data_IF_189999408862
#
_entry.id   IF_189999408862
#
_cell.length_a   1.000
_cell.length_b   1.000
_cell.length_c   1.000
_cell.angle_alpha   90.00
_cell.angle_beta   90.00
_cell.angle_gamma   90.00
#
_symmetry.space_group_name_H-M   'P 1'
#
loop_
_entity.id
_entity.type
_entity.pdbx_description
1 polymer ?
#
# COMPACT_ATOMS: atom_id res chain seq x y z
N UNK A 1 2.62 8.26 -18.54
CA UNK A 1 2.07 7.22 -17.59
C UNK A 1 1.05 6.75 -17.36
N UNK A 2 0.00 5.51 -17.54
CA UNK A 2 -1.24 5.45 -17.42
C UNK A 2 -1.12 5.01 -15.67
N UNK A 3 -1.91 5.56 -15.06
CA UNK A 3 -2.40 5.26 -13.77
C UNK A 3 -2.89 3.92 -13.72
N UNK A 4 -3.65 3.38 -14.54
CA UNK A 4 -4.44 1.90 -14.72
C UNK A 4 -3.44 0.94 -14.13
N UNK A 5 -2.51 0.97 -14.23
CA UNK A 5 -1.34 0.22 -13.67
C UNK A 5 -1.09 0.02 -11.83
N UNK A 6 -1.34 1.36 -11.66
CA UNK A 6 -1.25 1.98 -10.50
C UNK A 6 -2.14 1.73 -9.36
N UNK A 7 -3.70 1.97 -10.41
CA UNK A 7 -4.66 2.08 -9.44
C UNK A 7 -5.84 1.09 -9.79
N UNK A 8 -6.55 1.04 -9.26
CA UNK A 8 -7.99 0.12 -9.64
C UNK A 8 -9.18 1.23 -9.16
N UNK A 9 -9.20 1.78 -10.42
CA UNK A 9 -9.77 3.22 -10.49
C UNK A 9 -11.65 2.86 -9.80
N UNK A 10 -11.91 1.85 -9.53
CA UNK A 10 -13.60 1.25 -8.86
C UNK A 10 -13.23 1.51 -7.67
N UNK A 11 -12.31 1.09 -7.13
CA UNK A 11 -11.85 0.48 -5.97
C UNK A 11 -11.86 2.25 -4.86
N UNK A 12 -11.18 3.04 -6.11
CA UNK A 12 -10.50 4.32 -5.80
C UNK A 12 -11.66 4.78 -5.62
N UNK A 13 -12.83 5.13 -6.48
CA UNK A 13 -13.58 5.92 -6.88
C UNK A 13 -15.21 5.53 -5.60
N UNK A 14 -15.12 4.42 -5.57
CA UNK A 14 -16.10 3.85 -4.32
C UNK A 14 -15.43 4.58 -3.16
N UNK A 15 -14.27 4.57 -2.69
CA UNK A 15 -14.03 5.67 -1.67
C UNK A 15 -14.09 6.92 -1.70
N UNK A 16 -13.60 7.70 -2.78
CA UNK A 16 -13.50 8.82 -3.12
C UNK A 16 -14.97 9.49 -3.25
N UNK A 17 -16.30 8.29 -3.55
CA UNK A 17 -17.35 8.51 -3.64
C UNK A 17 -18.49 9.26 -1.86
N UNK A 18 -17.30 8.44 -0.89
CA UNK A 18 -17.77 8.60 0.47
C UNK A 18 -17.31 10.10 0.83
N UNK A 19 -16.49 10.41 0.54
CA UNK A 19 -16.28 12.45 0.40
C UNK A 19 -17.78 13.11 0.50
N UNK A 20 -18.63 12.45 -0.42
CA UNK A 20 -19.98 13.48 -1.34
C UNK A 20 -20.62 13.77 0.07
N UNK A 21 -20.65 13.09 1.25
CA UNK A 21 -21.56 12.57 2.34
C UNK A 21 -21.52 12.96 3.70
N UNK A 22 -21.99 12.60 4.86
CA UNK A 22 -21.81 12.61 5.86
C UNK A 22 -20.11 11.58 6.20
N UNK A 23 -19.75 10.85 5.52
CA UNK A 23 -18.62 9.96 5.94
C UNK A 23 -17.32 10.51 5.76
N UNK A 24 -16.96 12.08 5.06
CA UNK A 24 -16.34 12.92 4.35
C UNK A 24 -15.09 12.69 5.70
N UNK A 25 -15.48 13.29 6.79
CA UNK A 25 -14.06 12.96 7.62
C UNK A 25 -13.63 11.99 8.15
N UNK A 26 -14.61 10.69 8.34
CA UNK A 26 -14.41 9.51 8.51
C UNK A 26 -12.98 8.79 7.05
N UNK A 27 -13.48 8.96 6.07
CA UNK A 27 -12.73 9.37 4.97
C UNK A 27 -11.23 9.83 4.80
N UNK A 28 -11.82 11.29 4.92
CA UNK A 28 -10.26 11.80 5.31
C UNK A 28 -9.46 11.20 6.45
N UNK A 29 -9.64 10.88 7.54
CA UNK A 29 -8.96 10.12 8.89
C UNK A 29 -8.63 8.71 8.55
N UNK A 30 -8.89 8.05 7.66
CA UNK A 30 -8.34 6.19 6.65
C UNK A 30 -7.61 6.97 5.98
N UNK A 31 -7.62 8.09 4.87
CA UNK A 31 -6.54 8.61 4.38
C UNK A 31 -4.86 9.30 5.26
N UNK A 32 -5.63 9.91 6.36
CA UNK A 32 -4.19 9.98 6.80
C UNK A 32 -3.68 8.59 7.49
N UNK A 33 -4.56 7.97 7.65
CA UNK A 33 -3.90 6.88 8.80
C UNK A 33 -3.28 5.95 7.83
N UNK A 34 -3.82 5.66 6.50
CA UNK A 34 -3.09 5.11 5.03
C UNK A 34 -1.40 5.64 4.86
N UNK A 35 -1.46 6.63 4.87
CA UNK A 35 -0.38 7.87 4.46
C UNK A 35 0.51 7.11 5.54
N UNK A 36 0.10 7.38 7.12
CA UNK A 36 1.22 7.04 7.98
C UNK A 36 1.59 5.44 8.41
N UNK A 37 0.86 4.60 7.71
CA UNK A 37 0.73 3.43 8.32
C UNK A 37 1.49 2.67 7.59
N UNK A 38 1.71 2.90 6.05
CA UNK A 38 1.74 2.27 5.21
C UNK A 38 3.79 2.55 5.05
N UNK A 39 4.11 3.10 5.46
CA UNK A 39 5.77 3.52 5.68
C UNK A 39 5.97 2.83 7.10
N UNK A 40 5.19 2.61 7.62
CA UNK A 40 5.53 2.26 9.24
C UNK A 40 5.52 0.22 8.75
N UNK A 41 4.46 0.41 8.15
CA UNK A 41 4.71 -1.13 7.66
C UNK A 41 6.16 -2.07 6.85
N UNK A 42 5.92 -0.71 5.70
CA UNK A 42 7.72 -1.12 4.93
C UNK A 42 8.60 -0.78 5.72
N UNK A 43 8.42 -0.19 6.96
CA UNK A 43 9.85 -0.49 7.79
C UNK A 43 10.02 -1.48 9.02
N UNK A 44 8.78 -1.88 9.17
CA UNK A 44 8.52 -2.91 10.03
C UNK A 44 9.24 -4.38 8.98
N UNK A 45 8.98 -4.70 7.97
CA UNK A 45 9.51 -5.63 6.59
C UNK A 45 11.09 -5.13 6.49
N UNK A 46 11.30 -4.08 6.67
CA UNK A 46 13.00 -4.01 6.30
C UNK A 46 13.20 -4.80 7.79
N UNK A 47 13.56 -4.32 8.76
CA UNK A 47 13.75 -4.94 10.22
C UNK A 47 13.09 -6.59 10.08
N UNK A 48 12.24 -6.89 9.85
CA UNK A 48 12.16 -8.59 9.79
C UNK A 48 13.22 -9.21 8.86
N UNK A 49 13.36 -8.44 7.47
CA UNK A 49 14.21 -9.16 6.62
C UNK A 49 15.93 -8.86 6.78
N UNK A 50 15.91 -7.78 7.54
CA UNK A 50 17.78 -7.92 8.21
C UNK A 50 17.95 -8.39 9.09
N UNK A 51 17.06 -9.15 10.07
CA UNK A 51 16.90 -10.37 10.49
C UNK A 51 16.53 -11.85 10.61
N UNK A 52 16.24 -11.96 9.30
CA UNK A 52 15.56 -12.97 8.59
C UNK A 52 14.52 -13.64 9.47
N UNK A 53 13.97 -12.91 9.51
CA UNK A 53 12.19 -12.95 10.36
C UNK A 53 11.54 -13.12 8.88
N UNK A 54 11.18 -14.07 8.26
CA UNK A 54 10.40 -14.04 7.20
C UNK A 54 9.55 -14.71 7.74
N UNK A 55 8.60 -14.90 8.26
CA UNK A 55 7.32 -15.22 8.52
C UNK A 55 6.76 -13.46 8.98
N UNK A 56 7.81 -13.02 10.06
CA UNK A 56 6.81 -11.71 10.19
C UNK A 56 7.24 -10.63 9.35
N UNK A 57 7.73 -10.64 8.11
CA UNK A 57 8.00 -9.73 7.00
C UNK A 57 6.83 -9.91 6.44
N UNK A 58 6.81 -11.18 5.94
CA UNK A 58 5.26 -11.97 5.23
C UNK A 58 4.35 -11.49 6.03
N UNK A 59 3.95 -11.45 7.18
CA UNK A 59 2.86 -10.88 7.42
C UNK A 59 2.37 -9.77 7.97
N UNK A 60 3.41 -8.64 8.17
CA UNK A 60 3.39 -7.38 7.39
C UNK A 60 2.98 -6.78 6.76
N UNK A 61 3.83 -7.83 4.98
CA UNK A 61 3.01 -7.67 4.02
C UNK A 61 1.56 -7.77 3.30
N UNK A 62 1.01 -8.78 4.29
CA UNK A 62 0.04 -9.18 3.93
C UNK A 62 -1.65 -8.35 4.60
N UNK A 63 -0.82 -7.91 5.69
CA UNK A 63 -1.57 -6.25 6.48
C UNK A 63 -1.33 -5.44 5.34
N UNK A 64 -0.38 -5.10 4.90
CA UNK A 64 -0.21 -3.97 3.78
C UNK A 64 -1.43 -4.07 2.54
N UNK A 65 -0.93 -5.30 2.44
CA UNK A 65 -1.90 -5.52 0.99
C UNK A 65 -3.55 -5.35 1.09
N UNK A 66 -3.83 -5.62 2.71
CA UNK A 66 -4.86 -5.67 2.86
C UNK A 66 -5.73 -4.03 3.25
N UNK A 67 -4.95 -2.91 3.55
CA UNK A 67 -5.07 -1.67 3.77
C UNK A 67 -4.92 -1.32 1.54
N UNK A 68 -3.63 -1.53 0.91
CA UNK A 68 -3.54 -1.23 -0.13
C UNK A 68 -4.55 -1.29 -1.05
N UNK A 69 -5.34 -2.79 -0.94
CA UNK A 69 -6.13 -2.76 -1.88
C UNK A 69 -7.67 -2.23 -1.61
N UNK A 70 -7.82 -1.61 -0.11
CA UNK A 70 -9.11 -1.15 0.28
C UNK A 70 -9.14 0.27 -0.33
N UNK A 71 -8.01 0.50 -0.53
CA UNK A 71 -7.76 2.21 -1.31
C UNK A 71 -7.67 1.92 -2.94
N UNK A 72 -7.64 0.67 -3.49
CA UNK A 72 -7.28 0.99 -4.47
C UNK A 72 -5.90 0.68 -5.46
N UNK A 73 -5.04 1.15 -4.59
CA UNK A 73 -3.36 0.72 -4.81
C UNK A 73 -3.39 -0.60 -5.27
N UNK A 74 -3.30 -0.64 -6.27
CA UNK A 74 -2.85 -2.57 -6.72
C UNK A 74 -1.62 -2.55 -7.04
N UNK A 75 -1.30 -2.16 -7.35
CA UNK A 75 0.23 -2.33 -8.00
C UNK A 75 1.49 -2.61 -7.03
N UNK A 76 0.43 -1.55 -5.72
CA UNK A 76 1.18 -2.09 -4.43
C UNK A 76 0.56 -3.20 -3.82
N UNK A 77 -0.51 -3.69 -3.72
CA UNK A 77 -0.85 -5.02 -3.25
C UNK A 77 -0.38 -5.94 -4.28
N UNK A 78 -0.39 -6.11 -5.77
CA UNK A 78 0.21 -7.10 -6.39
C UNK A 78 1.89 -7.34 -5.88
N UNK A 79 2.89 -5.92 -5.66
CA UNK A 79 4.19 -6.37 -4.85
C UNK A 79 4.53 -7.01 -3.26
N UNK A 80 3.04 -6.31 -2.79
CA UNK A 80 3.19 -7.22 -1.40
C UNK A 80 2.49 -8.75 -1.70
N UNK A 81 1.80 -9.03 -2.69
CA UNK A 81 1.64 -10.67 -2.47
C UNK A 81 3.05 -10.89 -3.14
N UNK A 82 3.44 -10.52 -3.95
CA UNK A 82 5.50 -11.33 -4.79
C UNK A 82 6.12 -11.04 -3.40
N UNK A 83 6.14 -9.87 -2.48
CA UNK A 83 7.03 -10.26 -1.43
C UNK A 83 6.88 -11.16 0.06
N UNK A 84 5.46 -11.92 -0.18
CA UNK A 84 4.62 -12.81 0.78
C UNK A 84 5.59 -14.14 0.02
N UNK A 85 5.06 -14.29 -0.89
CA UNK A 85 5.92 -15.59 -2.01
C UNK A 85 7.44 -15.82 -1.32
N UNK A 86 8.18 -14.46 -1.68
CA UNK A 86 9.93 -14.57 -1.30
C UNK A 86 10.08 -15.19 -0.27
N UNK A 87 9.39 -14.33 0.63
CA UNK A 87 9.23 -14.69 2.31
C UNK A 87 9.22 -16.25 2.60
N UNK A 88 7.90 -16.91 2.08
CA UNK A 88 8.03 -18.73 1.96
C UNK A 88 8.81 -18.87 1.65
N UNK A 89 9.93 -18.66 0.74
CA UNK A 89 10.85 -18.85 -0.56
C UNK A 89 12.16 -18.62 0.54
N UNK A 90 11.94 -17.64 1.61
CA UNK A 90 13.56 -17.73 2.48
C UNK A 90 14.64 -16.99 1.58
N UNK A 91 14.06 -16.20 0.14
CA UNK A 91 14.24 -15.37 -0.59
C UNK A 91 14.92 -14.02 -0.10
N UNK A 92 16.11 -13.68 0.59
CA UNK A 92 15.94 -12.39 1.37
C UNK A 92 16.55 -11.15 0.10
N UNK A 93 17.59 -11.56 -0.70
CA UNK A 93 18.05 -10.58 -2.32
C UNK A 93 16.53 -10.28 -2.84
N UNK A 94 15.14 -11.13 -3.21
CA UNK A 94 14.87 -10.96 -4.06
C UNK A 94 13.30 -10.24 -2.97
N UNK A 95 13.43 -10.62 -1.48
CA UNK A 95 12.37 -10.08 -0.84
C UNK A 95 12.59 -8.52 -0.71
N UNK A 96 14.19 -8.26 -0.84
CA UNK A 96 14.47 -7.07 -0.22
C UNK A 96 14.19 -5.73 -1.40
N UNK A 97 14.17 -6.64 -2.60
CA UNK A 97 14.42 -5.53 -4.68
C UNK A 97 12.62 -5.07 -4.33
N UNK A 98 11.75 -6.26 -4.30
CA UNK A 98 10.73 -5.85 -3.73
C UNK A 98 10.40 -5.33 -3.00
N UNK A 99 11.22 -5.03 -1.59
CA UNK A 99 10.36 -3.97 -0.76
C UNK A 99 10.70 -2.11 -1.55
N UNK A 100 11.91 -2.26 -2.18
CA UNK A 100 12.61 -1.40 -2.40
C UNK A 100 11.18 -0.51 -3.66
N UNK A 101 11.03 -1.53 -4.57
CA UNK A 101 9.84 -1.41 -5.68
C UNK A 101 8.28 -1.03 -4.74
N UNK A 102 8.44 -1.48 -3.82
CA UNK A 102 7.33 -1.08 -2.85
C UNK A 102 7.35 0.28 -2.28
N UNK A 103 8.39 0.95 -2.09
CA UNK A 103 8.13 2.07 -1.57
C UNK A 103 8.27 2.86 -2.44
N UNK A 104 8.79 2.64 -3.67
CA UNK A 104 8.39 3.75 -4.89
C UNK A 104 7.38 3.77 -4.82
N UNK A 105 6.47 3.12 -5.15
CA UNK A 105 5.32 2.33 -5.75
C UNK A 105 3.76 3.24 -4.60
N UNK A 106 4.31 3.05 -3.27
CA UNK A 106 3.36 4.03 -2.36
C UNK A 106 3.98 5.31 -2.21
N UNK A 107 4.81 5.94 -2.84
CA UNK A 107 4.96 7.53 -3.17
C UNK A 107 4.01 7.78 -4.23
N UNK A 108 4.15 6.97 -5.68
CA UNK A 108 3.76 6.92 -6.84
C UNK A 108 2.33 6.75 -6.20
N UNK A 109 1.24 5.68 -5.72
CA UNK A 109 0.33 5.95 -5.30
C UNK A 109 -0.47 7.32 -3.87
N UNK A 110 0.34 7.45 -3.19
CA UNK A 110 0.41 8.69 -2.53
C UNK A 110 -0.07 9.45 -3.25
N UNK A 111 0.47 10.05 -4.21
CA UNK A 111 0.62 11.60 -5.23
C UNK A 111 -0.82 11.34 -5.98
N UNK A 112 -1.08 9.95 -6.16
CA UNK A 112 -2.27 9.84 -6.98
C UNK A 112 -3.48 10.36 -6.52
N UNK A 113 -3.43 9.85 -5.27
CA UNK A 113 -4.50 9.83 -3.82
C UNK A 113 -4.81 11.54 -3.55
N UNK A 114 -3.62 11.69 -3.32
CA UNK A 114 -3.86 13.54 -2.51
C UNK A 114 -4.06 14.50 -4.01
N UNK A 115 -3.56 14.11 -4.98
CA UNK A 115 -4.66 14.83 -6.38
C UNK A 115 -5.84 14.51 -6.35
N UNK A 116 -6.26 13.16 -6.25
CA UNK A 116 -7.83 13.08 -6.46
C UNK A 116 -8.58 13.96 -5.05
N UNK A 117 -8.14 13.50 -4.33
CA UNK A 117 -8.80 13.88 -2.80
C UNK A 117 -8.67 15.72 -3.05
N UNK A 118 -7.97 16.30 -3.45
CA UNK A 118 -8.14 17.54 -3.94
C UNK A 118 -9.17 17.88 -5.04
N UNK A 119 -9.82 17.30 -5.55
CA UNK A 119 -10.61 17.54 -6.38
C UNK A 119 -12.28 17.70 -5.32
N UNK A 120 -12.20 17.13 -4.29
CA UNK A 120 -13.51 17.32 -3.15
C UNK A 120 -13.13 18.68 -2.35
N UNK A 121 -12.06 19.39 -2.60
CA UNK A 121 -11.89 20.68 -1.64
C UNK A 121 -12.30 21.55 -2.45
#
# INVERSE_FOLDING_TARGET
MDQDEHVDEEMLADVLMLMEDEAADGILRACDLFRSSVPERLDDIDAALAGARFVDAGRASHSLRGSAGAFGAKRLSALGLRLEELCRESDAAGANAVLGDMREEFLVFRDILDARLQQFR
#
